data_IF_029781932707
#
_entry.id   IF_029781932707
#
_cell.length_a   1.000
_cell.length_b   1.000
_cell.length_c   1.000
_cell.angle_alpha   90.00
_cell.angle_beta   90.00
_cell.angle_gamma   90.00
#
_symmetry.space_group_name_H-M   'P 1'
#
loop_
_entity.id
_entity.type
_entity.pdbx_description
1 polymer ?
#
# COMPACT_ATOMS: atom_id res chain seq x y z
N UNK A 1 -6.92 28.91 -5.12
CA UNK A 1 -6.71 28.83 -4.16
C UNK A 1 -5.95 27.37 -3.90
N UNK A 2 -6.45 26.22 -4.85
CA UNK A 2 -5.98 25.31 -5.12
C UNK A 2 -4.67 25.04 -5.39
N UNK A 3 -3.76 25.97 -5.98
CA UNK A 3 -2.43 25.92 -5.98
C UNK A 3 -1.84 26.71 -4.47
N UNK A 4 -2.23 27.35 -3.98
CA UNK A 4 -1.57 27.96 -2.54
C UNK A 4 -1.69 26.80 -1.33
N UNK A 5 -2.39 25.84 -1.58
CA UNK A 5 -3.00 25.06 -0.80
C UNK A 5 -2.56 23.40 -1.18
N UNK A 6 -2.01 23.44 -2.45
CA UNK A 6 -1.58 22.06 -3.19
C UNK A 6 -0.53 21.34 -1.52
N UNK A 7 0.73 22.31 -1.50
CA UNK A 7 1.19 21.61 -0.14
C UNK A 7 0.53 20.98 0.71
N UNK A 8 -0.30 21.93 1.71
CA UNK A 8 -1.41 21.44 2.44
C UNK A 8 -2.21 19.53 1.79
N UNK A 9 -2.14 19.84 0.90
CA UNK A 9 -3.30 18.41 0.15
C UNK A 9 -1.89 17.25 0.29
N UNK A 10 -0.96 17.72 -0.54
CA UNK A 10 0.04 16.83 -0.43
C UNK A 10 0.52 15.60 1.05
N UNK A 11 0.56 17.10 2.07
CA UNK A 11 0.79 16.47 3.37
C UNK A 11 -0.95 15.77 3.96
N UNK A 12 -1.80 16.44 3.94
CA UNK A 12 -2.55 15.12 4.23
C UNK A 12 -2.82 13.78 3.42
N UNK A 13 -2.31 13.61 2.31
CA UNK A 13 -2.31 12.58 1.39
C UNK A 13 -0.94 11.70 2.01
N UNK A 14 0.09 12.42 2.21
CA UNK A 14 0.80 11.59 2.99
C UNK A 14 0.29 10.75 4.16
N UNK A 15 -0.29 11.64 4.84
CA UNK A 15 -0.43 11.18 6.47
C UNK A 15 -1.47 10.11 6.15
N UNK A 16 -2.62 9.95 4.99
CA UNK A 16 -3.19 9.03 4.92
C UNK A 16 -2.51 7.95 4.30
N UNK A 17 -1.95 7.94 3.35
CA UNK A 17 -1.03 7.03 3.02
C UNK A 17 -0.61 5.49 3.93
N UNK A 18 -0.06 6.61 5.04
CA UNK A 18 1.21 6.19 6.15
C UNK A 18 -0.26 5.62 6.82
N UNK A 19 -1.25 5.97 7.29
CA UNK A 19 -2.67 5.20 7.78
C UNK A 19 -3.03 4.38 6.90
N UNK A 20 -2.95 4.21 5.87
CA UNK A 20 -3.77 3.26 5.17
C UNK A 20 -2.58 1.85 5.28
N UNK A 21 -1.36 2.74 5.18
CA UNK A 21 -0.23 1.22 5.33
C UNK A 21 -0.76 0.47 6.60
N UNK A 22 -0.53 1.18 7.68
CA UNK A 22 -0.80 0.44 9.03
C UNK A 22 -1.86 -0.54 8.76
N UNK A 23 -3.27 0.19 8.09
CA UNK A 23 -4.24 -0.39 8.18
C UNK A 23 -4.16 -1.75 7.81
N UNK A 24 -3.34 -1.88 6.17
CA UNK A 24 -3.58 -2.83 5.27
C UNK A 24 -2.53 -4.15 5.99
N UNK A 25 -1.72 -3.47 6.87
CA UNK A 25 -0.98 -4.55 7.96
C UNK A 25 -1.52 -5.27 9.06
N UNK A 26 -2.56 -4.47 9.65
CA UNK A 26 -3.50 -5.55 10.37
C UNK A 26 -4.47 -5.81 9.80
N UNK A 27 -4.68 -5.56 8.23
CA UNK A 27 -5.90 -6.47 7.67
C UNK A 27 -5.45 -7.41 6.98
N UNK A 28 -3.83 -7.49 6.70
CA UNK A 28 -2.92 -8.74 6.49
C UNK A 28 -3.02 -9.38 7.06
N UNK A 29 -2.88 -9.20 8.10
CA UNK A 29 -2.41 -9.86 9.46
C UNK A 29 -3.92 -11.15 9.75
N UNK A 30 -5.15 -10.21 9.81
CA UNK A 30 -6.13 -10.88 10.01
C UNK A 30 -6.87 -11.77 8.62
N UNK A 31 -6.71 -11.07 7.37
CA UNK A 31 -7.27 -11.43 6.09
C UNK A 31 -6.26 -12.77 5.94
N UNK A 32 -4.90 -13.27 6.42
CA UNK A 32 -4.20 -14.18 5.79
C UNK A 32 -4.78 -15.24 5.43
N UNK A 33 -5.51 -15.82 6.68
CA UNK A 33 -5.48 -17.07 7.36
C UNK A 33 -6.75 -17.64 6.67
N UNK A 34 -7.90 -16.39 6.22
CA UNK A 34 -9.40 -16.41 5.50
C UNK A 34 -8.72 -16.61 4.13
N UNK A 35 -8.27 -16.00 3.81
CA UNK A 35 -7.88 -15.81 2.37
C UNK A 35 -7.34 -16.87 2.05
N UNK A 36 -6.04 -17.96 2.81
CA UNK A 36 -6.00 -19.42 2.51
C UNK A 36 -6.87 -20.67 2.29
N UNK A 37 -7.77 -19.80 3.56
CA UNK A 37 -9.03 -21.29 3.60
C UNK A 37 -10.08 -20.60 1.96
N UNK A 38 -10.07 -19.54 1.82
CA UNK A 38 -11.03 -19.48 0.71
C UNK A 38 -10.59 -20.10 -0.42
N UNK A 39 -8.94 -19.79 -1.04
CA UNK A 39 -7.91 -20.64 -2.00
C UNK A 39 -8.33 -21.86 -1.74
N UNK A 40 -8.00 -22.25 -0.71
CA UNK A 40 -7.85 -24.24 -0.63
C UNK A 40 -9.71 -24.42 -1.30
N UNK A 41 -10.87 -23.65 -0.92
CA UNK A 41 -11.98 -24.51 -1.45
C UNK A 41 -11.85 -24.23 -2.87
N UNK A 42 -10.83 -23.56 -3.29
CA UNK A 42 -11.54 -23.11 -4.87
C UNK A 42 -10.71 -24.39 -5.20
N UNK A 43 -9.78 -25.26 -4.84
CA UNK A 43 -8.68 -26.45 -5.55
C UNK A 43 -7.54 -25.94 -5.75
N UNK A 44 -6.86 -24.86 -5.70
CA UNK A 44 -5.78 -24.19 -5.39
C UNK A 44 -4.73 -24.85 -4.29
N UNK A 45 -3.64 -25.46 -5.03
CA UNK A 45 -2.29 -26.25 -4.23
C UNK A 45 -1.78 -25.29 -3.54
N UNK A 46 -2.42 -24.50 -1.94
CA UNK A 46 -2.03 -23.88 -1.33
C UNK A 46 -0.76 -24.88 -0.23
N UNK A 47 0.30 -24.46 -0.19
CA UNK A 47 1.91 -24.89 0.60
C UNK A 47 1.00 -25.21 1.70
N UNK A 48 1.03 -26.06 2.42
CA UNK A 48 0.12 -26.32 3.75
C UNK A 48 0.84 -26.09 4.72
N UNK A 49 2.05 -25.28 4.69
CA UNK A 49 2.79 -24.84 5.85
C UNK A 49 2.25 -23.70 6.18
N UNK A 50 0.92 -23.62 6.79
CA UNK A 50 0.71 -22.67 7.47
C UNK A 50 0.33 -22.73 8.64
N UNK A 51 1.77 -22.61 9.20
CA UNK A 51 2.15 -22.55 10.39
C UNK A 51 1.31 -21.13 11.06
N UNK A 52 0.79 -20.81 12.20
CA UNK A 52 0.07 -19.69 12.86
C UNK A 52 0.89 -18.71 12.91
N UNK A 53 0.78 -17.83 12.33
CA UNK A 53 1.46 -16.29 12.34
C UNK A 53 1.92 -16.11 14.04
N UNK A 54 2.87 -16.03 14.10
CA UNK A 54 3.74 -15.76 15.29
C UNK A 54 3.02 -14.52 15.89
N UNK A 55 3.20 -13.59 16.71
CA UNK A 55 2.19 -12.84 17.62
C UNK A 55 2.59 -11.39 16.72
N UNK A 56 1.73 -10.67 16.77
CA UNK A 56 1.53 -9.30 15.22
C UNK A 56 3.15 -8.68 16.42
N UNK A 57 3.86 -8.68 17.26
CA UNK A 57 4.82 -7.84 17.92
C UNK A 57 5.74 -8.07 17.18
N UNK A 58 5.77 -9.38 16.56
CA UNK A 58 7.09 -9.85 15.50
C UNK A 58 7.29 -9.50 14.30
N UNK A 59 6.16 -8.65 14.04
CA UNK A 59 5.85 -8.37 12.63
C UNK A 59 5.71 -6.98 12.56
N UNK A 60 5.77 -6.38 13.78
CA UNK A 60 6.36 -4.32 13.91
C UNK A 60 7.58 -3.81 13.45
N UNK A 61 8.92 -5.10 13.29
CA UNK A 61 9.72 -4.89 12.25
C UNK A 61 9.52 -4.71 10.66
N UNK A 62 8.67 -5.41 9.91
CA UNK A 62 8.16 -5.17 8.82
C UNK A 62 7.57 -3.54 8.51
N UNK A 63 5.99 -3.21 9.10
CA UNK A 63 5.58 -2.58 9.22
C UNK A 63 7.07 -0.58 9.76
N UNK A 64 7.74 -0.91 10.46
CA UNK A 64 8.96 0.31 10.47
C UNK A 64 9.58 0.22 9.39
N UNK A 65 10.26 -1.07 8.52
CA UNK A 65 10.89 -1.17 7.43
C UNK A 65 10.29 -0.18 6.11
N UNK A 66 9.05 -0.67 6.00
CA UNK A 66 7.89 -0.84 5.26
C UNK A 66 7.24 0.89 4.78
N UNK A 67 7.36 1.21 6.07
CA UNK A 67 6.57 2.73 6.30
C UNK A 67 7.62 3.57 5.28
N UNK A 68 8.74 3.39 5.94
CA UNK A 68 9.92 4.52 4.96
C UNK A 68 9.87 4.07 3.37
N UNK A 69 9.86 2.64 3.09
CA UNK A 69 10.05 2.33 1.93
C UNK A 69 8.70 3.07 1.08
N UNK A 70 7.76 2.43 1.73
CA UNK A 70 6.42 3.56 0.48
C UNK A 70 6.57 4.97 0.13
N UNK A 71 7.16 5.61 1.92
CA UNK A 71 7.19 6.79 1.66
C UNK A 71 8.17 7.33 0.28
N UNK A 72 9.33 6.57 0.08
CA UNK A 72 10.14 6.62 -0.84
C UNK A 72 9.90 6.69 -2.38
N UNK A 73 9.19 5.20 -2.42
CA UNK A 73 8.89 4.59 -3.27
C UNK A 73 7.84 5.72 -3.96
N UNK A 74 6.59 5.93 -3.41
CA UNK A 74 5.57 6.98 -3.52
C UNK A 74 5.87 8.09 -3.92
N UNK A 75 6.86 8.52 -3.63
CA UNK A 75 7.60 10.01 -3.64
C UNK A 75 8.28 10.22 -5.04
N UNK A 76 9.67 9.41 -4.97
CA UNK A 76 9.90 8.82 -6.76
C UNK A 76 9.61 8.47 -7.53
N UNK A 77 8.03 7.96 -7.26
CA UNK A 77 7.12 7.50 -8.53
C UNK A 77 6.37 9.14 -9.09
N UNK A 78 6.54 10.15 -7.90
CA UNK A 78 5.92 11.37 -8.34
C UNK A 78 4.42 11.14 -7.96
N UNK A 79 4.19 10.33 -6.74
CA UNK A 79 2.42 10.34 -6.52
C UNK A 79 1.94 11.47 -5.85
N UNK A 80 2.89 12.60 -5.24
CA UNK A 80 2.66 13.69 -5.01
C UNK A 80 2.84 14.94 -5.51
N UNK A 81 3.10 15.16 -7.09
CA UNK A 81 3.88 16.29 -7.82
C UNK A 81 2.56 16.95 -8.01
N UNK A 82 1.23 16.58 -8.74
CA UNK A 82 0.03 16.73 -9.61
C UNK A 82 -1.07 15.87 -9.46
N UNK A 83 -1.28 15.56 -8.98
CA UNK A 83 -2.41 14.71 -8.99
C UNK A 83 -3.54 15.14 -9.78
N UNK A 84 -3.91 16.73 -9.83
CA UNK A 84 -5.11 16.98 -10.95
C UNK A 84 -5.19 16.54 -11.93
N UNK A 85 -3.70 16.05 -12.36
CA UNK A 85 -4.15 15.96 -14.25
C UNK A 85 -3.47 14.15 -14.10
N UNK A 86 -3.70 13.62 -13.30
CA UNK A 86 -3.49 11.93 -13.09
C UNK A 86 -4.62 11.42 -13.97
N UNK A 87 -3.80 10.12 -15.00
CA UNK A 87 -5.04 9.24 -15.75
C UNK A 87 -4.70 8.11 -14.86
N UNK A 88 -6.08 7.64 -15.06
CA UNK A 88 -6.55 6.49 -14.29
C UNK A 88 -5.13 5.62 -14.59
N UNK A 89 -4.92 5.03 -15.79
CA UNK A 89 -3.73 4.04 -15.77
C UNK A 89 -2.34 4.54 -15.47
N UNK A 90 -2.51 6.11 -15.13
CA UNK A 90 -0.80 6.36 -14.02
C UNK A 90 -1.35 6.10 -12.88
N UNK A 91 -2.39 6.25 -12.01
CA UNK A 91 -2.45 5.92 -10.75
C UNK A 91 -2.79 4.33 -10.56
N UNK A 92 -2.77 3.63 -11.33
CA UNK A 92 -3.04 2.42 -11.39
C UNK A 92 -1.49 2.04 -11.17
N UNK A 93 -0.24 2.48 -12.23
CA UNK A 93 1.27 2.06 -12.34
C UNK A 93 1.99 2.46 -11.20
N UNK A 94 1.44 3.56 -10.83
CA UNK A 94 2.10 4.44 -9.35
C UNK A 94 1.71 3.22 -8.12
N UNK A 95 0.42 2.93 -7.81
CA UNK A 95 0.01 1.80 -6.81
C UNK A 95 0.51 0.71 -7.13
N UNK A 96 0.75 -0.51 -8.36
CA UNK A 96 1.60 -1.48 -8.89
C UNK A 96 3.09 -1.21 -8.35
N UNK A 97 3.64 -0.32 -9.47
CA UNK A 97 4.83 -0.02 -8.81
C UNK A 97 5.82 0.18 -7.38
N UNK A 98 5.31 0.72 -6.84
CA UNK A 98 5.08 1.35 -5.27
C UNK A 98 5.92 0.08 -4.69
N UNK A 99 4.24 -0.95 -4.66
CA UNK A 99 3.88 -1.77 -4.40
C UNK A 99 4.92 -3.50 -4.49
N UNK A 100 5.14 -2.97 -5.99
CA UNK A 100 6.15 -4.21 -6.36
C UNK A 100 7.86 -3.53 -5.63
N UNK A 101 8.32 -2.38 -5.90
CA UNK A 101 9.50 -2.45 -5.30
C UNK A 101 9.53 -2.37 -3.82
N UNK A 102 8.12 -1.82 -2.92
CA UNK A 102 8.47 -2.29 -1.69
C UNK A 102 8.78 -3.77 -1.32
N UNK A 103 7.55 -4.53 -1.92
CA UNK A 103 7.61 -6.04 -1.87
C UNK A 103 9.02 -6.43 -2.01
N UNK A 104 9.81 -6.37 -3.27
CA UNK A 104 11.53 -6.57 -3.31
C UNK A 104 12.14 -6.32 -2.42
N UNK A 105 12.36 -4.70 -2.44
CA UNK A 105 13.02 -3.95 -1.58
C UNK A 105 13.20 -4.56 0.53
N UNK A 106 11.92 -5.09 0.77
CA UNK A 106 11.72 -5.56 2.00
C UNK A 106 11.98 -7.07 1.82
N UNK A 107 12.11 -7.56 1.42
CA UNK A 107 12.48 -9.19 0.78
C UNK A 107 13.97 -9.18 0.48
N UNK A 108 14.29 -8.34 -0.38
CA UNK A 108 16.03 -8.05 -0.15
C UNK A 108 16.58 -7.57 1.62
N UNK A 109 15.99 -6.53 2.03
CA UNK A 109 16.33 -6.21 3.99
C UNK A 109 16.77 -7.59 4.53
N UNK A 110 15.23 -8.61 4.37
CA UNK A 110 14.94 -9.86 5.13
C UNK A 110 15.76 -10.61 4.55
N UNK A 111 16.21 -10.96 3.75
CA UNK A 111 17.31 -11.78 3.29
C UNK A 111 19.17 -11.51 3.97
N UNK A 112 19.01 -10.14 3.79
CA UNK A 112 20.29 -9.49 4.33
C UNK A 112 20.18 -9.71 5.34
N UNK A 113 19.11 -9.20 6.59
CA UNK A 113 18.86 -9.07 8.12
C UNK A 113 18.81 -10.71 8.71
N UNK A 114 18.94 -11.53 7.61
CA UNK A 114 18.49 -13.37 7.88
C UNK A 114 17.49 -13.53 8.72
N UNK A 115 16.31 -12.46 8.51
CA UNK A 115 14.96 -12.29 9.38
C UNK A 115 14.25 -13.52 8.07
N UNK A 116 13.32 -14.50 8.55
CA UNK A 116 12.32 -15.44 7.92
C UNK A 116 11.19 -15.28 8.26
N UNK A 117 10.58 -13.91 8.10
CA UNK A 117 9.07 -13.78 7.87
C UNK A 117 8.31 -14.52 7.03
N UNK A 118 7.06 -14.20 7.43
CA UNK A 118 6.29 -15.00 6.35
C UNK A 118 5.95 -14.38 4.84
N UNK A 119 6.44 -14.72 4.09
CA UNK A 119 6.36 -14.29 2.20
C UNK A 119 5.18 -14.48 2.14
N UNK A 120 4.38 -14.98 2.04
CA UNK A 120 2.94 -15.31 2.33
C UNK A 120 2.08 -13.78 2.69
N UNK A 121 2.16 -13.18 4.04
CA UNK A 121 1.85 -12.40 4.43
C UNK A 121 2.35 -11.21 3.99
N UNK A 122 3.55 -10.89 3.83
CA UNK A 122 4.46 -9.70 3.14
C UNK A 122 3.48 -9.71 1.45
N UNK A 123 3.51 -10.87 0.80
CA UNK A 123 2.67 -10.63 -0.54
C UNK A 123 1.36 -10.23 -0.61
N UNK A 124 0.36 -10.72 0.80
CA UNK A 124 -0.91 -10.18 0.51
C UNK A 124 -1.25 -8.91 1.20
N UNK A 125 0.01 -8.64 1.89
CA UNK A 125 -0.02 -7.15 2.27
C UNK A 125 0.39 -6.01 1.43
N UNK A 126 1.76 -6.20 0.58
CA UNK A 126 1.88 -5.43 -0.54
C UNK A 126 0.69 -5.16 -1.28
N UNK A 127 -0.09 -6.68 -1.87
CA UNK A 127 -1.53 -6.65 -2.56
C UNK A 127 -2.56 -5.43 -1.96
N UNK A 128 -2.70 -5.83 -0.89
CA UNK A 128 -3.84 -4.59 -0.22
C UNK A 128 -3.90 -3.56 -0.22
N UNK A 129 -1.98 -3.08 0.03
CA UNK A 129 -1.75 -1.92 -0.29
C UNK A 129 -1.97 -1.21 -1.80
N UNK A 130 -1.54 -2.11 -2.77
CA UNK A 130 -1.67 -1.45 -4.34
C UNK A 130 -2.78 -1.22 -4.43
N UNK A 131 -3.88 -1.96 -4.04
CA UNK A 131 -5.35 -2.03 -3.79
C UNK A 131 -6.06 -0.60 -3.31
N UNK A 132 -5.46 -0.61 -2.02
CA UNK A 132 -6.16 0.54 -1.20
C UNK A 132 -5.32 2.05 -1.55
N UNK A 133 -4.17 2.27 -1.89
CA UNK A 133 -3.45 3.04 -2.71
C UNK A 133 -4.00 3.29 -3.48
N UNK A 134 -4.30 2.49 -4.86
CA UNK A 134 -5.42 3.08 -5.93
C UNK A 134 -6.61 3.74 -5.97
N UNK A 135 -7.35 2.97 -4.81
CA UNK A 135 -8.75 3.41 -4.93
C UNK A 135 -9.15 4.97 -4.02
N UNK A 136 -7.74 5.02 -2.93
CA UNK A 136 -7.84 6.32 -2.08
C UNK A 136 -7.52 7.16 -3.16
N UNK A 137 -6.49 7.06 -4.48
CA UNK A 137 -6.20 8.11 -5.33
C UNK A 137 -7.30 8.42 -6.49
N UNK A 138 -7.87 7.55 -6.61
CA UNK A 138 -9.30 7.35 -7.40
C UNK A 138 -10.33 8.19 -6.57
N UNK A 139 -10.67 8.09 -5.22
CA UNK A 139 -11.19 9.18 -4.37
C UNK A 139 -10.99 10.59 -4.44
N UNK A 140 -9.64 10.63 -4.14
CA UNK A 140 -9.03 12.14 -4.28
C UNK A 140 -9.51 13.00 -5.45
N UNK A 141 -8.91 11.80 -6.57
CA UNK A 141 -8.87 12.65 -7.69
C UNK A 141 -10.63 12.68 -8.16
N UNK A 142 -11.30 12.35 -7.89
CA UNK A 142 -12.83 12.52 -8.05
C UNK A 142 -13.56 13.67 -7.10
N UNK A 143 -12.69 13.58 -5.84
CA UNK A 143 -13.17 14.92 -4.91
C UNK A 143 -12.42 16.07 -5.66
N UNK A 144 -11.12 16.36 -6.00
CA UNK A 144 -10.52 17.37 -6.82
C UNK A 144 -10.96 17.87 -7.95
N UNK A 145 -11.47 17.04 -8.99
CA UNK A 145 -12.39 17.27 -9.90
C UNK A 145 -14.21 17.70 -9.92
N UNK A 146 -14.50 17.55 -8.70
CA UNK A 146 -15.86 17.95 -8.41
C UNK A 146 -15.76 19.08 -7.40
N UNK A 147 -14.47 19.73 -6.74
CA UNK A 147 -14.42 20.65 -6.76
C UNK A 147 -14.00 21.70 -7.58
N UNK A 148 -13.07 21.60 -8.58
CA UNK A 148 -13.00 22.09 -9.62
C UNK A 148 -14.55 22.86 -10.58
N UNK A 149 -14.97 21.55 -11.00
CA UNK A 149 -16.24 21.82 -11.53
C UNK A 149 -17.25 22.96 -11.12
N UNK A 150 -16.92 23.64 -9.90
CA UNK A 150 -18.00 24.57 -9.07
C UNK A 150 -17.06 25.12 -8.94
N UNK A 151 -15.85 25.50 -9.98
CA UNK A 151 -15.53 26.63 -9.97
C UNK A 151 -14.75 27.24 -8.69
N UNK A 152 -14.27 26.65 -7.66
CA UNK A 152 -13.56 26.58 -6.67
C UNK A 152 -11.95 26.52 -6.79
N UNK A 153 -11.22 27.35 -7.27
CA UNK A 153 -9.96 27.00 -8.23
C UNK A 153 -9.02 27.96 -6.84
#
# INVERSE_FOLDING_TARGET
MLKTHWKMVSRIERIADNLLIAACFFLAYRLRDTFFELVGRFGLAVPVETLPLGPVEDYFVILGIVLPLYNAALSALGAYRSMRFSSMPQILKISLLSSLLVFFSTGAVFFLLKMDPSRSFLGIFCALCAVFHFIERLIVLKLLRYYRVRGKN
#
